data_IF_880538237717
#
_entry.id   IF_880538237717
#
_cell.length_a   1.000
_cell.length_b   1.000
_cell.length_c   1.000
_cell.angle_alpha   90.00
_cell.angle_beta   90.00
_cell.angle_gamma   90.00
#
_symmetry.space_group_name_H-M   'P 1'
#
loop_
_entity.id
_entity.type
_entity.pdbx_description
1 polymer ?
#
# COMPACT_ATOMS: atom_id res chain seq x y z
N UNK A 1 16.69 32.41 14.90
CA UNK A 1 16.51 31.93 16.09
C UNK A 1 15.72 30.59 15.42
N UNK A 2 16.39 29.36 15.68
CA UNK A 2 15.94 28.36 14.86
C UNK A 2 14.94 27.27 16.41
N UNK A 3 13.71 27.46 15.72
CA UNK A 3 12.61 26.87 16.53
C UNK A 3 12.63 25.48 16.51
N UNK A 4 13.41 25.03 17.10
CA UNK A 4 13.57 23.20 17.34
C UNK A 4 12.43 22.73 17.54
N UNK A 5 11.79 22.23 16.97
CA UNK A 5 10.36 21.60 16.68
C UNK A 5 10.89 20.89 17.72
N UNK A 6 10.52 21.00 18.98
CA UNK A 6 9.91 19.63 20.10
C UNK A 6 9.78 18.44 19.43
N UNK A 7 10.01 17.21 19.72
CA UNK A 7 9.47 16.28 19.41
C UNK A 7 8.43 15.77 20.20
N UNK A 8 7.26 15.65 19.17
CA UNK A 8 5.93 14.97 20.17
C UNK A 8 6.45 13.80 21.01
N UNK A 9 6.09 13.42 22.20
CA UNK A 9 6.61 12.26 23.01
C UNK A 9 5.50 11.50 22.13
N UNK A 10 6.13 10.41 21.38
CA UNK A 10 5.98 9.30 21.07
C UNK A 10 5.55 8.44 21.42
N UNK A 11 5.95 8.15 22.71
CA UNK A 11 5.80 7.06 23.90
C UNK A 11 4.53 6.90 24.22
N UNK A 12 2.88 8.12 23.41
CA UNK A 12 1.84 7.92 23.97
C UNK A 12 0.85 6.21 23.07
N UNK A 13 0.92 5.38 24.09
CA UNK A 13 -0.09 4.51 23.53
C UNK A 13 -1.04 4.87 21.99
N UNK A 14 -1.76 6.05 21.95
CA UNK A 14 -1.97 6.50 21.27
C UNK A 14 -0.97 6.40 19.46
N UNK A 15 -0.32 6.30 19.33
CA UNK A 15 0.59 6.40 18.39
C UNK A 15 1.01 5.08 17.82
N UNK A 16 1.06 4.00 18.92
CA UNK A 16 1.48 2.64 19.21
C UNK A 16 0.27 1.95 18.10
N UNK A 17 -1.15 2.62 18.59
CA UNK A 17 -2.16 2.18 18.53
C UNK A 17 -2.67 2.46 16.77
N UNK A 18 -2.66 3.50 16.76
CA UNK A 18 -2.24 4.03 14.99
C UNK A 18 -1.75 3.59 14.15
N UNK A 19 -0.33 3.06 14.58
CA UNK A 19 0.67 2.48 13.54
C UNK A 19 0.34 1.42 13.40
N UNK A 20 -0.28 -0.03 14.49
CA UNK A 20 -0.64 -0.67 14.32
C UNK A 20 -2.27 -0.80 13.44
N UNK A 21 -3.53 0.39 13.51
CA UNK A 21 -3.98 0.78 12.59
C UNK A 21 -4.17 0.51 11.00
N UNK A 22 -3.21 1.05 11.00
CA UNK A 22 -2.57 1.49 9.84
C UNK A 22 -1.64 -0.15 9.17
N UNK A 23 -1.03 -0.86 9.62
CA UNK A 23 -0.35 -1.69 9.45
C UNK A 23 -2.03 -3.15 8.98
N UNK A 24 -2.65 -2.82 10.44
CA UNK A 24 -3.86 -3.57 9.70
C UNK A 24 -4.81 -3.32 8.63
N UNK A 25 -4.77 -2.06 8.23
CA UNK A 25 -5.58 -1.23 6.71
C UNK A 25 -4.67 -1.82 6.10
N UNK A 26 -3.09 -1.80 5.60
CA UNK A 26 -2.38 -2.36 4.39
C UNK A 26 -2.95 -4.13 4.83
N UNK A 27 -2.82 -5.11 5.47
CA UNK A 27 -3.11 -6.38 5.62
C UNK A 27 -4.67 -6.81 4.77
N UNK A 28 -5.44 -6.37 5.42
CA UNK A 28 -6.89 -5.62 4.36
C UNK A 28 -6.82 -5.37 3.21
N UNK A 29 -5.78 -4.58 2.85
CA UNK A 29 -5.25 -4.24 1.35
C UNK A 29 -4.95 -5.40 0.55
N UNK A 30 -3.72 -6.09 0.90
CA UNK A 30 -3.03 -6.55 0.66
C UNK A 30 -3.79 -8.12 0.57
N UNK A 31 -4.69 -8.60 1.07
CA UNK A 31 -5.68 -9.60 1.29
C UNK A 31 -6.98 -9.39 0.62
N UNK A 32 -7.80 -8.35 0.04
CA UNK A 32 -8.28 -7.91 -0.81
C UNK A 32 -7.46 -8.43 -2.03
N UNK A 33 -6.47 -7.93 -2.34
CA UNK A 33 -5.48 -7.68 -3.55
C UNK A 33 -5.45 -9.35 -4.07
N UNK A 34 -5.14 -10.50 -3.04
CA UNK A 34 -4.73 -11.71 -3.01
C UNK A 34 -6.33 -12.22 -3.35
N UNK A 35 -6.89 -12.21 -2.89
CA UNK A 35 -8.26 -12.66 -2.80
C UNK A 35 -8.60 -12.38 -4.14
N UNK A 36 -8.76 -11.51 -4.99
CA UNK A 36 -9.08 -10.58 -6.34
C UNK A 36 -8.22 -11.55 -7.32
N UNK A 37 -7.16 -11.80 -7.20
CA UNK A 37 -6.09 -12.49 -8.21
C UNK A 37 -5.99 -13.53 -8.04
N UNK A 38 -6.70 -14.54 -6.61
CA UNK A 38 -7.33 -15.53 -6.84
C UNK A 38 -8.87 -15.63 -7.91
N UNK A 39 -9.46 -15.14 -7.89
CA UNK A 39 -10.89 -14.91 -8.60
C UNK A 39 -10.09 -14.88 -9.90
N UNK A 40 -9.42 -13.94 -10.39
CA UNK A 40 -9.33 -13.74 -11.72
C UNK A 40 -8.47 -14.86 -12.41
N UNK A 41 -7.65 -15.97 -11.14
CA UNK A 41 -6.68 -16.60 -11.76
C UNK A 41 -7.46 -17.72 -12.12
N UNK A 42 -8.37 -18.20 -11.39
CA UNK A 42 -9.72 -19.17 -11.53
C UNK A 42 -10.61 -19.18 -12.67
N UNK A 43 -10.91 -18.22 -13.16
CA UNK A 43 -11.17 -17.59 -14.90
C UNK A 43 -10.36 -17.44 -15.45
N UNK A 44 -9.37 -17.48 -15.54
CA UNK A 44 -8.41 -17.74 -16.93
C UNK A 44 -7.87 -18.75 -16.70
N UNK A 45 -7.58 -20.05 -15.95
CA UNK A 45 -7.79 -21.58 -15.64
C UNK A 45 -8.97 -21.97 -16.72
N UNK A 46 -10.04 -21.58 -16.18
CA UNK A 46 -11.35 -22.27 -17.43
C UNK A 46 -11.28 -21.46 -18.60
N UNK A 47 -10.41 -20.81 -19.17
CA UNK A 47 -10.62 -20.49 -20.59
C UNK A 47 -9.73 -21.49 -21.58
N UNK A 48 -10.20 -21.93 -22.49
CA UNK A 48 -9.48 -22.74 -23.55
C UNK A 48 -9.72 -22.40 -24.81
N UNK A 49 -8.04 -22.59 -25.71
CA UNK A 49 -6.44 -22.85 -24.42
C UNK A 49 -6.53 -21.83 -23.77
N UNK A 50 -5.58 -21.95 -22.68
CA UNK A 50 -5.18 -21.50 -21.67
C UNK A 50 -4.05 -20.34 -22.01
N UNK A 51 -4.51 -18.60 -21.83
CA UNK A 51 -4.00 -17.26 -22.38
C UNK A 51 -2.78 -17.08 -21.32
N UNK A 52 -1.48 -17.75 -21.42
CA UNK A 52 0.01 -18.06 -20.32
C UNK A 52 0.02 -16.54 -20.01
N UNK A 53 0.13 -15.37 -20.75
CA UNK A 53 0.45 -14.38 -20.39
C UNK A 53 -1.05 -14.08 -19.55
N UNK A 54 -1.84 -14.28 -19.57
CA UNK A 54 -2.98 -13.85 -18.15
C UNK A 54 -2.82 -14.74 -16.94
N UNK A 55 -2.37 -16.09 -17.26
CA UNK A 55 -2.16 -16.82 -16.10
C UNK A 55 -0.92 -16.55 -15.19
N UNK A 56 0.35 -16.48 -16.25
CA UNK A 56 1.56 -15.63 -15.46
C UNK A 56 1.59 -14.42 -14.66
N UNK A 57 0.58 -13.67 -15.43
CA UNK A 57 0.12 -11.99 -14.43
C UNK A 57 -0.01 -11.90 -13.31
N UNK A 58 -1.40 -13.29 -13.12
CA UNK A 58 -2.35 -13.67 -11.94
C UNK A 58 -1.71 -14.35 -11.16
N UNK A 59 -0.51 -15.45 -11.19
CA UNK A 59 0.29 -15.94 -10.77
C UNK A 59 1.14 -15.58 -9.69
N UNK A 60 1.58 -14.56 -10.45
CA UNK A 60 2.88 -13.20 -9.93
C UNK A 60 2.52 -12.54 -9.18
N UNK A 61 0.90 -11.93 -9.50
CA UNK A 61 0.19 -10.65 -8.20
C UNK A 61 0.32 -11.51 -7.31
N UNK A 62 -0.46 -13.06 -7.05
CA UNK A 62 -0.88 -13.31 -6.16
C UNK A 62 0.15 -13.46 -5.27
N UNK A 63 1.66 -14.26 -6.17
CA UNK A 63 2.75 -14.25 -4.65
C UNK A 63 3.30 -13.00 -4.75
N UNK A 64 3.32 -11.69 -5.10
CA UNK A 64 3.32 -10.24 -5.15
C UNK A 64 2.89 -10.43 -3.71
N UNK A 65 1.48 -10.24 -3.52
CA UNK A 65 0.64 -10.11 -2.75
C UNK A 65 0.65 -10.84 -1.60
N UNK A 66 0.85 -12.18 -1.44
CA UNK A 66 1.49 -12.82 -0.21
C UNK A 66 2.27 -12.30 0.63
N UNK A 67 3.44 -12.21 -0.25
CA UNK A 67 4.74 -11.54 0.05
C UNK A 67 4.88 -10.39 0.89
N UNK A 68 3.80 -9.35 0.33
CA UNK A 68 3.15 -8.10 0.99
C UNK A 68 2.81 -8.54 2.20
N UNK A 69 1.84 -9.49 2.13
CA UNK A 69 0.73 -9.70 3.22
C UNK A 69 1.51 -10.38 4.57
N UNK A 70 2.44 -11.10 4.35
CA UNK A 70 3.74 -11.69 5.12
C UNK A 70 4.30 -10.50 5.65
N UNK A 71 4.75 -9.50 5.01
CA UNK A 71 5.67 -8.25 5.54
C UNK A 71 4.89 -7.82 6.73
N UNK A 72 3.25 -7.24 6.45
CA UNK A 72 2.59 -6.60 6.84
C UNK A 72 2.39 -7.36 8.37
N UNK A 73 1.80 -8.47 8.12
CA UNK A 73 1.75 -9.47 9.50
C UNK A 73 3.33 -9.36 10.41
N UNK A 74 4.35 -9.25 9.90
CA UNK A 74 5.59 -9.14 10.71
C UNK A 74 5.71 -7.84 11.35
N UNK A 75 5.19 -6.50 10.38
CA UNK A 75 5.30 -5.37 10.78
C UNK A 75 4.52 -5.10 12.25
N UNK A 76 3.15 -5.90 12.20
CA UNK A 76 2.11 -5.91 13.42
C UNK A 76 3.35 -5.93 14.79
N UNK A 77 4.36 -6.34 14.98
CA UNK A 77 5.70 -6.72 15.88
C UNK A 77 5.90 -5.34 16.56
N UNK A 78 5.71 -4.73 15.43
CA UNK A 78 6.33 -3.26 15.63
C UNK A 78 7.59 -3.01 15.90
N UNK A 79 8.34 -3.63 15.63
CA UNK A 79 9.78 -3.46 15.25
C UNK A 79 10.23 -2.45 14.08
N UNK A 80 11.11 -1.56 14.48
CA UNK A 80 11.80 -0.89 13.21
C UNK A 80 12.18 -1.49 12.20
N UNK A 81 12.37 -2.58 12.18
CA UNK A 81 13.58 -3.44 11.29
C UNK A 81 12.01 -3.73 10.43
N UNK A 82 10.89 -4.16 10.89
CA UNK A 82 9.80 -4.63 9.99
C UNK A 82 8.63 -3.95 9.83
N UNK A 83 8.81 -2.52 10.42
CA UNK A 83 8.13 -1.16 9.90
C UNK A 83 8.77 -0.77 8.80
N UNK A 84 10.21 -0.40 9.00
CA UNK A 84 10.88 -0.41 7.85
C UNK A 84 11.16 -1.09 6.32
N UNK A 85 10.95 -2.12 6.22
CA UNK A 85 10.46 -3.00 5.46
C UNK A 85 9.26 -2.87 4.74
N UNK A 86 8.41 -2.64 5.95
CA UNK A 86 7.00 -2.26 4.96
C UNK A 86 6.69 -1.07 4.46
N UNK A 87 7.29 0.39 5.06
CA UNK A 87 7.75 1.50 4.71
C UNK A 87 7.89 1.53 3.09
N UNK A 88 9.42 0.73 3.14
CA UNK A 88 9.80 0.30 2.00
C UNK A 88 9.24 0.03 1.08
N UNK A 89 8.51 -1.12 0.90
CA UNK A 89 7.17 -1.85 0.17
C UNK A 89 6.03 -1.63 -0.44
N UNK A 90 5.89 0.01 0.49
CA UNK A 90 4.57 0.67 0.15
C UNK A 90 4.29 1.89 -0.44
N UNK A 91 5.68 2.03 -0.03
CA UNK A 91 6.35 3.80 -0.70
C UNK A 91 5.62 3.87 -2.14
N UNK A 92 5.69 2.75 -3.03
CA UNK A 92 5.30 3.11 -4.55
C UNK A 92 3.59 3.24 -4.03
N UNK A 93 3.09 2.71 -3.22
CA UNK A 93 1.33 2.49 -3.36
C UNK A 93 0.82 3.89 -3.75
N UNK A 94 1.04 4.93 -3.18
CA UNK A 94 0.33 5.93 -3.00
C UNK A 94 0.37 6.43 -4.83
N UNK A 95 1.50 6.56 -5.56
CA UNK A 95 1.59 6.61 -6.88
C UNK A 95 0.62 4.99 -7.73
N UNK A 96 1.19 4.03 -7.26
CA UNK A 96 0.26 3.17 -7.86
C UNK A 96 -1.38 3.93 -7.76
N UNK A 97 -2.00 3.97 -6.81
CA UNK A 97 -3.11 4.38 -6.51
C UNK A 97 -4.33 5.22 -7.27
N UNK A 98 -3.32 6.67 -7.09
CA UNK A 98 -3.54 8.14 -7.88
C UNK A 98 -3.97 7.70 -9.48
N UNK A 99 -2.25 6.96 -9.91
CA UNK A 99 -2.44 6.15 -11.37
C UNK A 99 -3.98 5.59 -11.67
N UNK A 100 -4.23 4.93 -10.65
CA UNK A 100 -5.43 3.93 -10.67
C UNK A 100 -6.85 4.96 -10.85
N UNK A 101 -6.96 6.06 -9.80
CA UNK A 101 -7.54 6.83 -9.62
C UNK A 101 -7.85 7.66 -10.89
N UNK A 102 -6.63 8.03 -11.55
CA UNK A 102 -6.59 8.88 -12.55
C UNK A 102 -7.51 8.20 -14.39
N UNK A 103 -6.86 6.67 -14.09
CA UNK A 103 -7.23 6.00 -15.11
C UNK A 103 -8.93 5.68 -15.16
N UNK A 104 -9.10 5.81 -13.91
CA UNK A 104 -11.09 5.41 -13.35
C UNK A 104 -11.12 7.02 -13.96
N UNK A 105 -11.03 7.78 -13.72
CA UNK A 105 -11.84 9.19 -14.32
C UNK A 105 -11.45 9.04 -15.55
N UNK A 106 -10.53 8.89 -16.42
CA UNK A 106 -10.11 9.24 -17.46
C UNK A 106 -10.94 7.88 -18.45
N UNK A 107 -11.16 7.02 -17.83
CA UNK A 107 -11.72 6.01 -18.38
C UNK A 107 -13.73 6.40 -18.15
N UNK A 108 -14.22 6.49 -17.25
CA UNK A 108 -15.12 7.42 -16.98
C UNK A 108 -15.79 8.44 -18.19
N UNK A 109 -14.50 9.61 -18.23
CA UNK A 109 -14.60 11.07 -18.91
C UNK A 109 -14.92 10.13 -20.78
N UNK A 110 -14.49 9.00 -20.89
CA UNK A 110 -14.51 8.47 -22.34
C UNK A 110 -13.28 8.41 -23.11
N UNK A 111 -11.85 8.66 -22.09
CA UNK A 111 -10.92 8.57 -22.72
C UNK A 111 -10.30 7.18 -23.58
N UNK A 112 -11.08 6.09 -23.24
CA UNK A 112 -10.78 5.06 -23.09
C UNK A 112 -11.55 4.51 -24.23
N UNK A 113 -12.19 4.78 -24.61
CA UNK A 113 -13.73 4.36 -25.80
C UNK A 113 -12.80 3.49 -26.88
N UNK A 114 -11.81 2.48 -27.21
CA UNK A 114 -11.24 2.05 -28.09
C UNK A 114 -11.80 0.84 -28.54
N UNK A 115 -13.49 0.46 -28.08
CA UNK A 115 -14.22 -0.27 -28.55
C UNK A 115 -15.44 -0.86 -28.07
N UNK A 116 -16.95 -0.17 -28.62
CA UNK A 116 -17.68 0.20 -28.45
C UNK A 116 -18.84 -1.29 -27.77
N UNK A 117 -18.04 -2.54 -27.73
CA UNK A 117 -18.46 -3.71 -27.35
C UNK A 117 -18.63 -4.13 -26.00
N UNK A 118 -18.63 -3.64 -24.96
CA UNK A 118 -18.22 -3.80 -23.60
C UNK A 118 -17.64 -2.46 -22.88
N UNK A 119 -18.48 -1.44 -22.56
CA UNK A 119 -18.35 -0.06 -21.75
C UNK A 119 -17.70 -0.73 -20.39
N UNK A 120 -16.64 -0.83 -19.73
CA UNK A 120 -16.20 -0.83 -18.35
C UNK A 120 -17.10 -0.02 -17.68
N UNK A 121 -18.37 -0.25 -17.00
CA UNK A 121 -19.12 1.07 -16.04
C UNK A 121 -18.38 0.94 -14.70
N UNK A 122 -17.25 2.18 -14.73
CA UNK A 122 -16.98 2.69 -13.05
C UNK A 122 -18.08 3.28 -12.68
N UNK A 123 -18.20 2.95 -11.38
CA UNK A 123 -19.23 3.44 -10.41
C UNK A 123 -18.54 4.36 -10.04
N UNK A 124 -19.12 5.53 -9.69
CA UNK A 124 -18.82 6.76 -9.10
C UNK A 124 -18.51 6.60 -6.94
N UNK A 125 -19.16 5.64 -6.85
CA UNK A 125 -18.53 4.95 -5.37
C UNK A 125 -17.13 4.59 -5.34
N UNK A 126 -16.60 3.44 -6.54
CA UNK A 126 -15.50 2.83 -7.25
C UNK A 126 -14.47 4.26 -6.86
N UNK A 127 -14.59 5.22 -7.68
CA UNK A 127 -13.66 6.37 -7.59
C UNK A 127 -13.31 7.10 -6.48
N UNK A 128 -14.43 7.58 -5.84
CA UNK A 128 -14.64 7.88 -4.55
C UNK A 128 -13.79 6.86 -3.07
N UNK A 129 -13.64 5.56 -3.01
CA UNK A 129 -13.15 4.72 -2.41
C UNK A 129 -11.39 4.59 -2.68
N UNK A 130 -11.13 4.65 -4.33
CA UNK A 130 -10.02 4.72 -4.63
C UNK A 130 -9.19 6.04 -4.66
N UNK A 131 -9.81 7.32 -4.18
CA UNK A 131 -9.70 8.26 -3.62
C UNK A 131 -9.14 8.35 -2.37
N UNK A 132 -9.90 8.10 -1.51
CA UNK A 132 -10.13 7.80 0.24
C UNK A 132 -9.08 7.11 0.42
N UNK A 133 -8.79 5.93 -0.40
CA UNK A 133 -7.39 4.70 -0.40
C UNK A 133 -5.92 5.65 -0.66
N UNK A 134 -6.18 6.27 -1.47
CA UNK A 134 -5.06 7.16 -2.20
C UNK A 134 -4.42 8.39 -1.08
N UNK A 135 -5.45 8.94 -0.42
CA UNK A 135 -5.46 10.02 0.59
C UNK A 135 -4.94 9.45 1.68
N UNK A 136 -5.29 7.80 2.11
CA UNK A 136 -4.66 7.10 2.95
C UNK A 136 -3.14 6.90 2.97
N UNK A 137 -3.32 6.48 1.73
CA UNK A 137 -1.77 5.82 1.35
C UNK A 137 -0.91 7.06 1.22
N UNK A 138 -0.52 8.07 0.89
CA UNK A 138 0.07 9.08 1.56
C UNK A 138 0.09 9.41 2.68
N UNK A 139 -0.69 9.88 3.66
CA UNK A 139 -0.76 9.85 5.11
C UNK A 139 -0.24 9.22 5.71
N UNK A 140 -0.20 7.89 4.80
CA UNK A 140 0.23 6.49 5.70
C UNK A 140 1.64 6.91 5.91
N UNK A 141 2.42 6.91 4.38
CA UNK A 141 3.84 7.08 3.73
C UNK A 141 4.46 8.03 4.73
N UNK A 142 3.85 9.05 5.35
CA UNK A 142 4.43 10.60 6.04
C UNK A 142 4.79 9.99 7.41
N UNK A 143 3.45 9.07 8.18
CA UNK A 143 3.73 8.93 8.96
C UNK A 143 4.74 7.76 9.54
N UNK A 144 4.90 6.70 8.59
CA UNK A 144 5.83 5.68 8.42
C UNK A 144 6.95 5.83 8.30
N UNK A 145 7.32 7.13 7.22
CA UNK A 145 8.52 7.71 7.05
C UNK A 145 9.10 8.53 7.95
N UNK A 146 8.17 9.60 8.75
CA UNK A 146 8.39 10.18 10.18
C UNK A 146 8.90 9.05 11.30
N UNK A 147 8.72 7.83 11.46
CA UNK A 147 8.72 6.92 12.04
C UNK A 147 10.65 6.26 11.90
N UNK A 148 10.80 5.68 10.71
CA UNK A 148 12.29 5.40 10.21
C UNK A 148 13.18 6.79 10.40
N UNK A 149 12.56 8.06 9.96
CA UNK A 149 13.77 9.17 10.37
C UNK A 149 14.49 9.64 12.04
N UNK A 150 13.34 9.03 12.50
CA UNK A 150 13.53 9.24 14.37
C UNK A 150 14.18 8.21 14.30
N UNK A 151 14.18 7.05 13.79
CA UNK A 151 14.83 6.15 14.71
C UNK A 151 16.66 6.49 14.05
N UNK A 152 16.64 6.77 13.02
CA UNK A 152 17.97 7.12 12.46
C UNK A 152 18.79 7.85 12.99
N UNK A 153 17.98 9.34 13.59
CA UNK A 153 18.34 10.06 14.42
C UNK A 153 19.12 9.68 15.79
N UNK A 154 17.86 8.43 16.80
CA UNK A 154 18.79 8.15 17.97
C UNK A 154 19.67 7.36 18.05
N UNK A 155 19.48 6.38 16.97
CA UNK A 155 20.69 4.73 16.75
C UNK A 155 22.36 5.81 16.60
N UNK A 156 22.05 6.99 15.59
CA UNK A 156 23.26 7.78 15.09
C UNK A 156 23.57 8.69 16.28
N UNK A 157 22.91 8.96 16.93
CA UNK A 157 23.06 9.61 18.49
C UNK A 157 23.47 9.07 19.47
N UNK A 158 23.22 7.70 19.55
CA UNK A 158 24.20 7.36 20.64
C UNK A 158 25.51 6.44 19.96
N UNK A 159 26.11 6.41 19.13
CA UNK A 159 27.33 6.00 18.49
C UNK A 159 28.30 7.75 18.91
N UNK A 160 27.78 8.42 18.63
CA UNK A 160 28.87 9.75 19.03
C UNK A 160 28.81 10.39 20.62
N UNK A 161 28.30 9.25 21.43
CA UNK A 161 28.08 9.83 23.06
C UNK A 161 29.38 8.78 23.97
N UNK A 162 30.12 8.29 23.10
CA UNK A 162 31.07 6.91 24.07
C UNK A 162 32.78 7.31 23.19
N UNK A 163 33.29 8.44 23.54
CA UNK A 163 34.99 8.46 23.67
C UNK A 163 35.37 7.06 24.58
#
# INVERSE_FOLDING_TARGET
MNKSLKPIPRDSAIHRLLLRAIVIFYMLLFLSGLVSSGYFFSEVIKLVPIPMLGFLKYILLSILFLVLLVTALRALTLKPMHLSRLTSATGNFKWLFTLAVMICIAAKAGLFDLSRNHPVEISYIQIVVLTVIAVFCYWSDQMLKGEETFIEENEGEQFHENP
#
